data_IF_353689163681
#
_entry.id   IF_353689163681
#
_cell.length_a   1.000
_cell.length_b   1.000
_cell.length_c   1.000
_cell.angle_alpha   90.00
_cell.angle_beta   90.00
_cell.angle_gamma   90.00
#
_symmetry.space_group_name_H-M   'P 1'
#
loop_
_entity.id
_entity.type
_entity.pdbx_description
1 polymer ?
#
# COMPACT_ATOMS: atom_id res chain seq x y z
N UNK A 1 5.56 4.22 0.28
CA UNK A 1 6.03 4.26 1.55
C UNK A 1 7.26 3.56 1.55
N UNK A 2 8.41 4.43 2.49
CA UNK A 2 9.76 3.52 2.56
C UNK A 2 9.67 2.12 2.06
N UNK A 3 10.45 1.40 1.47
CA UNK A 3 10.81 0.19 1.18
C UNK A 3 10.95 -0.89 2.66
N UNK A 4 11.43 -0.61 3.73
CA UNK A 4 11.26 -1.00 4.42
C UNK A 4 10.45 -1.22 5.82
N UNK A 5 9.29 -0.42 5.55
CA UNK A 5 8.10 -0.40 6.20
C UNK A 5 6.83 -1.47 5.09
N UNK A 6 7.18 -1.33 3.97
CA UNK A 6 6.49 -2.06 3.25
C UNK A 6 6.84 -3.72 3.53
N UNK A 7 7.88 -4.02 3.55
CA UNK A 7 8.83 -5.32 3.83
C UNK A 7 8.14 -5.55 5.39
N UNK A 8 8.26 -4.84 6.39
CA UNK A 8 7.72 -4.62 7.78
C UNK A 8 6.36 -4.87 7.59
N UNK A 9 5.02 -4.18 6.87
CA UNK A 9 3.83 -5.04 6.75
C UNK A 9 3.41 -6.11 6.50
N UNK A 10 4.41 -6.27 5.08
CA UNK A 10 4.15 -8.04 4.66
C UNK A 10 4.36 -8.98 5.95
N UNK A 11 5.93 -8.77 6.15
CA UNK A 11 5.67 -9.67 7.85
C UNK A 11 4.62 -9.66 8.77
N UNK A 12 4.08 -9.10 9.03
CA UNK A 12 3.38 -8.66 10.33
C UNK A 12 1.95 -9.15 9.73
N UNK A 13 1.82 -9.09 8.54
CA UNK A 13 0.39 -9.37 8.28
C UNK A 13 0.27 -10.40 7.67
N UNK A 14 1.35 -10.97 6.77
CA UNK A 14 1.44 -12.30 5.70
C UNK A 14 2.53 -13.43 6.35
N UNK A 15 3.47 -12.74 7.61
CA UNK A 15 4.51 -14.25 7.50
C UNK A 15 4.42 -15.17 7.96
N UNK A 16 3.37 -15.49 8.84
CA UNK A 16 3.02 -16.91 9.64
C UNK A 16 2.33 -17.62 8.12
N UNK A 17 1.36 -16.83 7.17
CA UNK A 17 0.57 -17.30 6.60
C UNK A 17 1.41 -18.01 4.85
N UNK A 18 2.25 -17.64 4.73
CA UNK A 18 2.93 -17.93 2.94
C UNK A 18 4.25 -19.09 3.71
N UNK A 19 4.57 -19.35 2.58
CA UNK A 19 6.05 -20.38 2.87
C UNK A 19 6.78 -18.87 2.98
N UNK A 20 8.81 -19.03 3.29
CA UNK A 20 9.23 -18.38 3.61
C UNK A 20 9.55 -18.06 1.89
N UNK A 21 9.51 -19.38 1.17
CA UNK A 21 9.63 -18.80 -0.71
C UNK A 21 8.58 -17.84 -1.35
N UNK A 22 7.16 -18.00 -1.06
CA UNK A 22 6.08 -17.14 -1.41
C UNK A 22 6.18 -15.96 -0.54
N UNK A 23 6.87 -15.96 0.42
CA UNK A 23 6.67 -14.56 0.75
C UNK A 23 7.56 -13.68 0.90
N UNK A 24 9.15 -14.43 0.13
CA UNK A 24 9.99 -13.27 -0.16
C UNK A 24 9.84 -12.83 -1.89
N UNK A 25 9.11 -14.30 -2.73
CA UNK A 25 8.57 -13.38 -4.33
C UNK A 25 7.89 -12.21 -3.79
N UNK A 26 6.40 -12.32 -2.77
CA UNK A 26 5.78 -10.97 -2.93
C UNK A 26 6.72 -9.94 -1.99
N UNK A 27 7.49 -9.97 -1.45
CA UNK A 27 8.07 -8.59 -0.78
C UNK A 27 8.69 -8.01 -2.18
N UNK A 28 9.40 -8.91 -2.92
CA UNK A 28 10.11 -8.82 -4.01
C UNK A 28 9.53 -7.93 -5.19
N UNK A 29 8.33 -8.64 -5.33
CA UNK A 29 7.36 -8.21 -6.65
C UNK A 29 7.28 -6.81 -5.86
N UNK A 30 6.43 -6.85 -4.24
CA UNK A 30 6.28 -5.34 -4.12
C UNK A 30 6.98 -4.13 -3.82
N UNK A 31 8.21 -4.63 -3.23
CA UNK A 31 9.34 -3.22 -2.84
C UNK A 31 9.97 -3.10 -4.49
N UNK A 32 9.41 -3.70 -5.75
CA UNK A 32 9.95 -3.73 -7.31
C UNK A 32 9.07 -2.76 -7.80
N UNK A 33 8.07 -1.58 -7.36
CA UNK A 33 7.32 -0.99 -7.77
C UNK A 33 7.89 0.52 -7.12
N UNK A 34 9.05 0.82 -6.11
CA UNK A 34 9.63 1.38 -5.83
C UNK A 34 10.58 1.89 -6.69
N UNK A 35 11.14 1.15 -7.26
CA UNK A 35 12.29 1.15 -8.63
C UNK A 35 12.02 2.31 -9.36
N UNK A 36 13.08 3.21 -9.95
CA UNK A 36 12.83 4.29 -10.61
C UNK A 36 12.28 4.28 -11.81
N UNK A 37 11.93 3.34 -12.64
CA UNK A 37 11.02 2.72 -13.80
C UNK A 37 9.96 2.58 -13.50
N UNK A 38 9.09 2.21 -11.73
CA UNK A 38 8.25 2.26 -11.78
C UNK A 38 7.65 3.92 -10.59
N UNK A 39 8.69 4.85 -10.78
CA UNK A 39 8.30 6.29 -9.56
C UNK A 39 8.11 7.46 -11.20
N UNK A 40 7.95 6.58 -12.37
CA UNK A 40 7.52 8.15 -13.23
C UNK A 40 6.83 7.84 -14.55
N UNK A 41 5.57 8.73 -14.06
CA UNK A 41 4.23 7.90 -15.50
C UNK A 41 3.54 7.12 -14.72
N UNK A 42 3.76 6.69 -13.44
CA UNK A 42 3.13 5.13 -12.72
C UNK A 42 2.17 5.77 -11.65
N UNK A 43 1.02 6.88 -11.41
CA UNK A 43 0.41 7.16 -10.48
C UNK A 43 -0.36 6.20 -10.34
N UNK A 44 -0.68 4.90 -10.64
CA UNK A 44 -1.76 4.25 -10.53
C UNK A 44 -1.06 3.30 -9.61
N UNK A 45 0.46 3.03 -9.47
CA UNK A 45 1.31 1.95 -8.49
C UNK A 45 1.05 2.70 -7.30
N UNK A 46 0.99 4.06 -6.92
CA UNK A 46 1.34 4.58 -5.87
C UNK A 46 0.08 5.97 -5.24
N UNK A 47 -0.99 5.34 -6.03
CA UNK A 47 -2.21 6.67 -5.44
C UNK A 47 -1.88 7.90 -5.19
N UNK A 48 -0.93 8.56 -6.11
CA UNK A 48 -0.44 9.56 -6.78
C UNK A 48 -1.72 10.39 -7.40
N UNK A 49 -1.48 11.79 -7.54
CA UNK A 49 -2.11 12.74 -8.39
C UNK A 49 -3.70 12.89 -8.30
N UNK A 50 -4.09 12.21 -7.52
CA UNK A 50 -5.70 11.57 -6.87
C UNK A 50 -6.15 10.72 -8.36
N UNK A 51 -5.40 9.77 -8.37
CA UNK A 51 -5.34 8.54 -9.71
C UNK A 51 -6.01 7.71 -9.65
N UNK A 52 -7.07 7.49 -8.27
CA UNK A 52 -7.48 6.51 -7.15
C UNK A 52 -8.72 5.78 -8.05
N UNK A 53 -8.92 6.29 -9.23
CA UNK A 53 -9.41 4.94 -10.18
C UNK A 53 -8.96 3.88 -11.16
N UNK A 54 -7.52 4.63 -11.63
CA UNK A 54 -5.93 4.08 -11.99
C UNK A 54 -5.70 3.28 -11.20
N UNK A 55 -5.38 3.32 -9.91
CA UNK A 55 -4.97 2.54 -9.02
C UNK A 55 -5.79 1.38 -8.33
N UNK A 56 -7.03 1.48 -8.25
CA UNK A 56 -8.10 1.10 -8.16
C UNK A 56 -8.62 -0.03 -9.10
N UNK A 57 -8.32 0.49 -10.31
CA UNK A 57 -8.25 -0.45 -11.60
C UNK A 57 -7.20 -1.50 -11.64
N UNK A 58 -5.53 -1.15 -11.48
CA UNK A 58 -4.37 -1.73 -11.05
C UNK A 58 -5.02 -3.15 -10.12
N UNK A 59 -4.91 -2.58 -9.03
CA UNK A 59 -5.03 -3.43 -7.97
C UNK A 59 -6.61 -4.87 -8.73
N UNK A 60 -6.89 -4.60 -9.05
CA UNK A 60 -7.91 -5.85 -9.79
C UNK A 60 -7.50 -6.38 -10.91
N UNK A 61 -6.77 -5.47 -11.26
CA UNK A 61 -5.99 -6.17 -12.97
C UNK A 61 -5.06 -7.65 -12.58
N UNK A 62 -4.15 -6.46 -11.37
CA UNK A 62 -3.29 -7.57 -10.38
C UNK A 62 -3.80 -8.47 -9.38
N UNK A 63 -5.52 -8.56 -9.29
CA UNK A 63 -5.68 -9.93 -8.63
C UNK A 63 -6.17 -10.55 -9.47
N UNK A 64 -6.72 -10.19 -10.47
CA UNK A 64 -7.40 -11.19 -12.07
C UNK A 64 -6.24 -12.01 -12.49
N UNK A 65 -4.84 -11.39 -12.22
CA UNK A 65 -3.37 -12.08 -12.84
C UNK A 65 -3.25 -13.07 -11.61
N UNK A 66 -3.38 -13.03 -10.14
CA UNK A 66 -2.95 -13.73 -9.32
C UNK A 66 -3.74 -15.04 -9.27
N UNK A 67 -5.07 -14.72 -9.92
CA UNK A 67 -6.19 -15.88 -9.44
C UNK A 67 -6.01 -17.11 -10.55
N UNK A 68 -5.38 -16.39 -12.17
CA UNK A 68 -5.35 -16.34 -13.60
C UNK A 68 -4.36 -17.55 -13.86
N UNK A 69 -2.70 -17.28 -12.54
CA UNK A 69 -1.90 -17.79 -12.22
C UNK A 69 -2.00 -19.18 -11.62
N UNK A 70 -2.87 -18.92 -10.64
CA UNK A 70 -2.93 -19.80 -9.68
C UNK A 70 -3.36 -21.02 -10.28
N UNK A 71 -5.01 -20.32 -10.97
CA UNK A 71 -6.07 -21.24 -12.28
C UNK A 71 -4.41 -22.15 -13.54
N UNK A 72 -3.87 -21.79 -13.63
CA UNK A 72 -2.98 -22.36 -14.37
C UNK A 72 -1.13 -22.72 -13.90
N UNK A 73 -1.51 -22.76 -12.87
CA UNK A 73 -0.75 -23.47 -11.30
C UNK A 73 0.45 -22.87 -11.24
N UNK A 74 0.96 -21.58 -12.04
CA UNK A 74 1.55 -20.83 -11.87
C UNK A 74 1.87 -19.48 -10.81
N UNK A 75 2.62 -20.47 -9.66
CA UNK A 75 2.86 -20.14 -8.41
C UNK A 75 3.54 -18.52 -8.15
N UNK A 76 4.53 -18.76 -8.72
CA UNK A 76 5.42 -17.51 -9.05
C UNK A 76 4.76 -16.20 -9.47
N UNK A 77 4.08 -16.57 -11.05
CA UNK A 77 3.61 -15.33 -11.37
C UNK A 77 2.51 -14.98 -10.58
N UNK A 78 1.61 -15.57 -10.16
CA UNK A 78 0.49 -15.86 -8.86
C UNK A 78 1.22 -14.54 -7.52
N UNK A 79 2.25 -14.88 -6.93
CA UNK A 79 3.24 -14.26 -6.12
C UNK A 79 2.97 -12.80 -6.23
N UNK A 80 3.90 -13.23 -7.43
CA UNK A 80 4.28 -11.64 -8.08
C UNK A 80 3.21 -10.04 -8.28
N UNK A 81 2.14 -11.33 -9.11
CA UNK A 81 1.11 -10.22 -9.24
C UNK A 81 0.46 -9.41 -7.64
N UNK A 82 0.26 -10.58 -6.60
CA UNK A 82 -0.21 -10.17 -5.16
C UNK A 82 0.77 -9.49 -4.79
N UNK A 83 2.24 -9.60 -4.71
CA UNK A 83 2.87 -8.36 -4.25
C UNK A 83 2.86 -7.03 -4.92
N UNK A 84 2.56 -6.66 -6.07
CA UNK A 84 2.96 -5.85 -6.99
C UNK A 84 0.94 -4.67 -6.24
N UNK A 85 0.30 -5.93 -6.20
CA UNK A 85 -0.78 -5.62 -6.19
C UNK A 85 -1.07 -4.70 -4.14
N UNK A 86 -0.13 -5.64 -3.65
CA UNK A 86 -0.29 -5.17 -2.29
C UNK A 86 0.56 -3.65 -1.68
N UNK A 87 1.51 -3.58 -2.68
CA UNK A 87 2.45 -2.47 -2.51
C UNK A 87 1.40 -1.22 -2.97
N UNK A 88 0.66 -0.95 -4.28
CA UNK A 88 -0.54 -0.22 -4.35
C UNK A 88 -1.77 0.08 -3.15
N UNK A 89 -2.04 -1.11 -2.61
CA UNK A 89 -2.82 -0.85 -1.86
C UNK A 89 -2.64 -0.63 -0.38
N UNK A 90 -1.09 -0.73 -0.10
CA UNK A 90 -0.27 0.37 1.58
C UNK A 90 0.22 1.79 1.05
N UNK A 91 0.28 2.05 -0.34
CA UNK A 91 0.53 3.41 -0.03
C UNK A 91 -0.61 4.15 -0.34
N UNK A 92 -1.87 3.98 -0.62
CA UNK A 92 -3.13 4.42 -0.26
C UNK A 92 -3.17 5.08 0.72
N UNK A 93 -2.58 4.56 2.08
CA UNK A 93 -2.50 5.57 3.28
C UNK A 93 -1.27 5.93 3.44
N UNK A 94 -0.39 5.88 2.73
CA UNK A 94 0.76 6.67 2.84
C UNK A 94 0.83 7.80 1.99
N UNK A 95 0.10 7.77 0.98
CA UNK A 95 0.27 8.70 -0.22
C UNK A 95 -1.56 9.90 0.01
N UNK A 96 -2.73 9.02 0.29
CA UNK A 96 -3.80 9.82 0.51
C UNK A 96 -3.99 10.08 1.68
N UNK A 97 -4.73 11.90 2.47
CA UNK A 97 -4.89 11.86 3.05
C UNK A 97 -6.10 11.24 4.20
N UNK A 98 -6.89 9.64 3.96
CA UNK A 98 -7.40 8.67 4.38
C UNK A 98 -6.90 8.82 6.20
N UNK A 99 -5.70 8.63 6.56
CA UNK A 99 -5.63 8.86 7.75
C UNK A 99 -5.69 10.43 8.22
N UNK A 100 -5.76 11.41 7.87
CA UNK A 100 -6.19 12.78 8.37
C UNK A 100 -7.66 12.84 8.53
N UNK A 101 -8.21 12.11 7.32
CA UNK A 101 -9.94 12.46 7.44
C UNK A 101 -10.28 11.45 9.06
N UNK A 102 -9.45 9.94 8.70
CA UNK A 102 -9.85 9.51 10.22
C UNK A 102 -9.42 10.41 11.80
N UNK A 103 -8.40 10.78 11.63
CA UNK A 103 -8.14 11.83 12.82
C UNK A 103 -8.92 12.67 13.08
N UNK A 104 -9.62 13.55 12.39
CA UNK A 104 -10.00 14.69 12.07
C UNK A 104 -11.92 14.38 12.92
N UNK A 105 -11.88 12.98 12.93
CA UNK A 105 -13.48 12.42 13.36
C UNK A 105 -13.14 12.81 15.12
N UNK A 106 -11.62 12.37 15.48
CA UNK A 106 -11.88 12.40 17.00
C UNK A 106 -11.08 14.34 17.85
N UNK A 107 -11.68 15.28 16.40
CA UNK A 107 -10.97 16.70 17.09
C UNK A 107 -12.07 17.01 18.37
N UNK A 108 -11.18 17.65 19.21
CA UNK A 108 -11.64 18.05 20.81
C UNK A 108 -12.00 16.41 21.12
N UNK A 109 -11.38 15.50 21.30
CA UNK A 109 -11.39 14.07 21.85
C UNK A 109 -10.56 13.66 21.98
N UNK A 110 -10.52 12.29 22.66
CA UNK A 110 -9.23 11.40 22.89
C UNK A 110 -8.98 10.57 21.40
N UNK A 111 -7.96 10.91 20.98
CA UNK A 111 -7.59 10.01 19.79
C UNK A 111 -7.50 8.57 20.16
N UNK A 112 -7.75 7.74 19.66
CA UNK A 112 -8.27 6.01 19.51
C UNK A 112 -6.53 5.87 19.01
N UNK A 113 -5.63 4.94 19.36
CA UNK A 113 -4.87 4.10 19.16
C UNK A 113 -4.61 3.79 18.28
N UNK A 114 -3.07 3.97 17.45
CA UNK A 114 -3.24 3.53 16.08
C UNK A 114 -3.79 1.99 15.79
N UNK A 115 -3.84 1.05 16.30
CA UNK A 115 -4.55 -0.20 16.24
C UNK A 115 -5.97 0.14 15.71
N UNK A 116 -6.60 0.91 16.14
CA UNK A 116 -8.62 1.06 16.51
C UNK A 116 -8.55 1.80 14.97
N UNK A 117 -7.72 2.24 14.17
CA UNK A 117 -7.90 2.54 12.77
C UNK A 117 -8.51 1.24 11.77
N UNK A 118 -9.67 1.87 11.47
CA UNK A 118 -10.53 1.29 10.43
C UNK A 118 -10.01 1.62 8.90
N UNK A 119 -9.41 0.41 8.40
CA UNK A 119 -8.96 0.93 7.32
C UNK A 119 -10.28 0.92 5.84
N UNK A 120 -11.56 0.33 6.01
CA UNK A 120 -11.59 0.69 5.04
C UNK A 120 -13.25 1.29 5.37
N UNK A 121 -13.37 2.19 6.23
CA UNK A 121 -14.39 2.83 6.63
C UNK A 121 -15.17 3.68 5.18
N UNK A 122 -16.59 3.25 5.15
CA UNK A 122 -17.28 3.81 3.80
C UNK A 122 -17.13 5.21 3.79
N UNK A 123 -17.57 5.69 4.98
CA UNK A 123 -17.69 7.47 5.11
C UNK A 123 -16.12 7.84 4.55
N UNK A 124 -15.21 7.51 4.78
CA UNK A 124 -13.89 7.71 4.62
C UNK A 124 -13.29 7.82 3.08
N UNK A 125 -13.86 6.64 2.49
CA UNK A 125 -13.82 6.18 1.15
C UNK A 125 -14.10 6.49 -0.03
N UNK A 126 -16.11 6.83 0.51
CA UNK A 126 -16.46 8.05 -0.13
C UNK A 126 -16.60 9.42 0.28
N UNK A 127 -15.88 10.13 1.36
CA UNK A 127 -15.48 11.44 1.38
C UNK A 127 -15.61 11.92 0.09
N UNK A 128 -15.99 13.38 -0.52
CA UNK A 128 -16.00 14.32 -1.42
C UNK A 128 -13.97 15.08 -0.33
N UNK A 129 -13.96 14.62 0.53
CA UNK A 129 -12.66 15.39 0.99
C UNK A 129 -11.53 14.26 0.89
N UNK A 130 -11.38 12.98 0.46
CA UNK A 130 -10.43 12.10 -0.03
C UNK A 130 -9.88 12.99 -1.23
N UNK A 131 -8.10 12.68 -0.83
CA UNK A 131 -7.60 13.02 -1.69
C UNK A 131 -6.02 12.52 -2.00
N UNK A 132 -5.12 12.67 -2.77
CA UNK A 132 -3.95 12.11 -2.44
C UNK A 132 -2.78 13.22 -2.81
N UNK A 133 -1.81 13.07 -2.51
CA UNK A 133 -0.66 14.19 -2.86
C UNK A 133 -0.56 14.28 -4.41
N UNK A 134 -0.21 15.47 -5.08
CA UNK A 134 0.27 15.99 -6.15
C UNK A 134 1.81 15.67 -6.39
N UNK A 135 2.35 15.37 -7.34
CA UNK A 135 3.43 15.26 -7.59
C UNK A 135 3.73 16.52 -8.55
N UNK A 136 4.38 17.47 -7.64
CA UNK A 136 4.96 18.54 -8.39
C UNK A 136 6.18 18.60 -8.88
N UNK A 137 6.29 18.27 -10.36
CA UNK A 137 7.92 18.77 -10.86
C UNK A 137 8.36 19.64 -11.24
N UNK A 138 10.18 20.25 -11.21
CA UNK A 138 11.12 19.64 -10.34
C UNK A 138 11.40 19.68 -9.05
N UNK A 139 10.16 20.39 -8.14
CA UNK A 139 10.77 20.93 -6.93
C UNK A 139 10.38 18.90 -6.32
N UNK A 140 9.37 18.23 -6.52
CA UNK A 140 9.14 16.88 -6.04
C UNK A 140 10.61 16.02 -6.03
N UNK A 141 11.02 15.97 -6.68
CA UNK A 141 12.26 15.44 -7.16
C UNK A 141 13.58 15.86 -5.98
N UNK A 142 13.81 17.32 -5.68
CA UNK A 142 14.68 17.97 -4.63
C UNK A 142 14.19 17.37 -3.72
N UNK A 143 12.75 17.58 -3.15
CA UNK A 143 12.63 16.62 -1.91
C UNK A 143 13.22 14.88 -1.38
N UNK A 144 13.35 14.46 -2.55
CA UNK A 144 14.28 13.34 -2.09
C UNK A 144 15.26 13.34 -1.42
N UNK A 145 15.90 14.63 -1.93
CA UNK A 145 17.43 14.67 -1.32
C UNK A 145 17.02 15.37 -0.03
N UNK A 146 17.59 14.59 1.38
CA UNK A 146 17.11 14.89 2.53
C UNK A 146 17.49 16.50 2.88
N UNK A 147 18.42 16.97 2.29
CA UNK A 147 19.01 18.25 2.77
C UNK A 147 18.34 19.37 1.34
N UNK A 148 17.67 19.08 0.35
CA UNK A 148 16.43 20.21 -0.13
C UNK A 148 15.22 20.26 0.66
N UNK A 149 15.00 19.28 0.95
CA UNK A 149 13.57 19.22 1.93
C UNK A 149 12.97 20.12 2.07
N UNK A 150 13.07 21.00 3.58
CA UNK A 150 13.43 21.90 3.83
C UNK A 150 12.85 23.55 2.90
N UNK A 151 13.50 23.48 1.78
CA UNK A 151 13.63 23.95 0.52
C UNK A 151 13.08 23.92 -0.39
N UNK A 152 12.55 22.27 -0.98
CA UNK A 152 11.27 22.35 -1.58
C UNK A 152 10.09 22.48 -0.90
N UNK A 153 10.05 22.38 0.08
CA UNK A 153 8.56 22.16 0.72
C UNK A 153 7.75 23.85 0.82
N UNK A 154 9.21 24.47 0.85
CA UNK A 154 9.26 26.16 0.95
C UNK A 154 8.11 26.85 -0.40
N UNK A 155 8.42 25.95 -1.39
CA UNK A 155 8.05 26.29 -2.80
C UNK A 155 6.55 25.03 -3.32
N UNK A 156 6.40 24.20 -2.66
CA UNK A 156 5.39 22.98 -2.98
C UNK A 156 4.18 23.35 -2.41
N UNK A 157 3.04 23.67 -2.86
CA UNK A 157 1.99 23.78 -2.39
C UNK A 157 1.59 22.61 -1.48
N UNK A 158 0.67 23.15 -0.25
CA UNK A 158 0.17 21.92 0.65
C UNK A 158 -0.57 20.39 0.27
N UNK A 159 -0.87 20.54 -1.04
CA UNK A 159 -1.63 19.43 -1.55
C UNK A 159 -0.39 18.61 -2.34
N UNK A 160 0.78 19.04 -2.10
CA UNK A 160 1.72 17.78 -2.74
C UNK A 160 2.19 17.07 -1.77
N UNK A 161 2.47 15.61 -2.65
CA UNK A 161 2.77 14.43 -1.84
C UNK A 161 4.51 14.79 -0.87
N UNK A 162 4.99 15.75 -1.36
CA UNK A 162 5.98 15.91 -0.13
C UNK A 162 5.20 16.32 1.33
N UNK A 163 3.91 16.64 1.18
CA UNK A 163 3.60 17.95 2.46
C UNK A 163 2.19 16.39 3.02
N UNK A 164 2.17 15.42 2.06
CA UNK A 164 1.03 14.27 2.83
C UNK A 164 1.79 12.92 2.84
N UNK A 165 2.94 12.95 2.05
CA UNK A 165 3.59 11.51 2.40
C UNK A 165 3.87 10.74 3.99
N UNK A 166 3.30 9.68 4.43
CA UNK A 166 3.89 9.10 5.23
C UNK A 166 4.52 8.04 5.00
N UNK A 167 5.54 7.92 4.44
CA UNK A 167 6.34 7.38 4.05
C UNK A 167 7.26 6.45 5.02
N UNK A 168 7.81 7.56 6.03
CA UNK A 168 8.74 6.77 7.37
C UNK A 168 8.05 7.73 8.84
N UNK A 169 8.40 7.88 9.87
CA UNK A 169 8.25 8.22 11.12
C UNK A 169 8.84 9.50 11.34
N UNK A 170 9.24 9.72 10.54
CA UNK A 170 10.27 11.35 10.42
C UNK A 170 8.59 12.02 9.80
N UNK A 171 7.81 11.86 9.44
CA UNK A 171 6.61 12.62 8.54
C UNK A 171 5.57 13.00 10.10
N UNK A 172 5.78 12.44 11.27
CA UNK A 172 5.10 12.67 12.40
C UNK A 172 3.91 11.31 12.77
N UNK A 173 3.47 11.57 13.89
CA UNK A 173 2.66 10.49 14.65
C UNK A 173 1.64 9.73 13.65
N UNK A 174 0.98 10.13 12.64
CA UNK A 174 -0.16 9.67 11.93
C UNK A 174 0.56 8.74 10.78
N UNK A 175 2.36 8.36 10.76
CA UNK A 175 2.93 7.45 10.51
C UNK A 175 2.00 5.78 11.03
N UNK A 176 2.35 5.71 12.45
CA UNK A 176 1.49 4.56 13.06
C UNK A 176 0.69 4.18 12.38
N UNK A 177 -0.26 5.14 12.37
CA UNK A 177 -2.18 4.77 11.83
C UNK A 177 -1.85 4.40 10.36
N UNK A 178 -1.04 5.29 9.44
CA UNK A 178 -0.61 4.46 7.69
C UNK A 178 -0.22 3.05 7.91
N UNK A 179 0.62 2.83 9.02
CA UNK A 179 1.09 1.51 9.11
C UNK A 179 0.29 0.28 9.55
N UNK A 180 -0.26 1.29 10.64
CA UNK A 180 -1.64 -0.09 11.18
C UNK A 180 -2.92 -0.41 10.28
N UNK A 181 -2.98 0.67 9.45
CA UNK A 181 -4.40 0.33 8.29
C UNK A 181 -3.88 -0.22 7.24
N UNK A 182 -2.39 -0.09 6.55
CA UNK A 182 -1.86 -0.95 5.70
C UNK A 182 -1.49 -2.25 6.04
N UNK A 183 -1.31 -2.71 7.67
CA UNK A 183 -0.99 -3.94 7.86
C UNK A 183 -2.73 -4.59 7.60
N UNK A 184 -3.89 -4.02 8.34
CA UNK A 184 -5.23 -4.22 8.31
C UNK A 184 -5.49 -4.56 6.88
N UNK A 185 -5.26 -3.63 5.75
CA UNK A 185 -5.50 -3.52 4.19
C UNK A 185 -4.85 -4.63 4.16
N UNK A 186 -4.04 -4.62 3.83
CA UNK A 186 -2.58 -6.46 3.47
C UNK A 186 -3.58 -7.51 3.63
N UNK A 187 -4.15 -7.96 5.25
CA UNK A 187 -5.09 -9.05 5.30
C UNK A 187 -6.40 -9.01 4.84
N UNK A 188 -7.24 -8.08 4.60
CA UNK A 188 -7.96 -7.94 3.94
C UNK A 188 -8.14 -8.29 2.58
N UNK A 189 -6.76 -7.86 1.80
CA UNK A 189 -6.58 -7.91 0.55
C UNK A 189 -6.28 -9.35 0.06
N UNK A 190 -5.72 -9.99 0.97
CA UNK A 190 -5.26 -11.13 0.55
C UNK A 190 -6.82 -12.13 1.28
N UNK A 191 -7.62 -11.81 1.65
CA UNK A 191 -9.18 -12.78 1.79
C UNK A 191 -9.52 -12.47 0.65
N UNK A 192 -9.77 -11.40 0.81
CA UNK A 192 -10.46 -11.34 -0.72
C UNK A 192 -10.04 -11.57 -2.18
N UNK A 193 -8.77 -11.87 -1.84
CA UNK A 193 -8.24 -12.70 -3.35
C UNK A 193 -8.44 -13.99 -3.21
N UNK A 194 -7.89 -14.47 -2.10
CA UNK A 194 -8.37 -16.38 -1.69
C UNK A 194 -10.29 -16.26 -1.47
N UNK A 195 -10.46 -15.48 -1.33
CA UNK A 195 -12.23 -15.76 -1.36
C UNK A 195 -12.34 -16.46 -3.05
N UNK A 196 -13.40 -17.76 -3.11
CA UNK A 196 -12.92 -17.98 -4.11
C UNK A 196 -12.03 -19.09 -4.80
N UNK A 197 -10.93 -19.20 -4.32
CA UNK A 197 -9.87 -20.26 -4.90
C UNK A 197 -10.75 -21.46 -4.62
N UNK A 198 -10.26 -22.33 -5.02
CA UNK A 198 -9.69 -23.72 -4.58
C UNK A 198 -8.96 -24.65 -3.62
N UNK A 199 -9.39 -25.13 -2.77
CA UNK A 199 -8.43 -25.68 -1.64
C UNK A 199 -7.04 -25.62 -2.29
N UNK A 200 -7.02 -26.73 -3.61
CA UNK A 200 -5.19 -26.63 -4.26
C UNK A 200 -5.05 -25.38 -4.47
N UNK A 201 -5.42 -24.29 -5.25
CA UNK A 201 -5.01 -23.10 -5.30
C UNK A 201 -4.81 -22.60 -4.22
N UNK A 202 -5.12 -22.71 -2.98
CA UNK A 202 -5.23 -21.76 -2.10
C UNK A 202 -3.60 -22.61 -1.21
N UNK A 203 -3.67 -24.04 -1.46
CA UNK A 203 -1.91 -24.34 -1.21
C UNK A 203 -1.22 -24.14 -2.37
N UNK A 204 -1.38 -23.57 -3.22
CA UNK A 204 -0.64 -24.03 -4.39
C UNK A 204 -0.28 -22.29 -3.90
N UNK A 205 -0.74 -21.01 -3.73
CA UNK A 205 -0.61 -19.78 -3.04
C UNK A 205 0.40 -19.83 -2.04
N UNK A 206 -0.42 -20.71 -1.25
CA UNK A 206 0.52 -20.45 0.43
C UNK A 206 1.81 -21.14 0.58
N UNK A 207 1.83 -21.87 -0.37
CA UNK A 207 3.18 -23.29 -0.55
C UNK A 207 3.79 -23.86 0.38
N UNK A 208 2.57 -24.42 1.20
CA UNK A 208 2.64 -24.83 2.51
C UNK A 208 2.55 -26.50 1.81
N UNK A 209 3.36 -27.34 2.30
CA UNK A 209 2.80 -28.80 1.99
C UNK A 209 1.53 -29.21 2.72
N UNK A 210 0.98 -30.17 2.58
CA UNK A 210 0.09 -30.78 2.73
C UNK A 210 0.97 -31.56 4.43
N UNK A 211 0.86 -30.94 5.89
CA UNK A 211 0.95 -31.63 6.98
C UNK A 211 0.52 -33.16 7.05
N UNK A 212 0.73 -34.15 6.09
CA UNK A 212 -0.02 -35.45 6.59
C UNK A 212 0.11 -36.07 8.19
#
# INVERSE_FOLDING_TARGET
MLTQYHVEILLTSLGSRFSPRALSTIIQANISQDRLAGQFGHDEFHFDNNAFDKSYAYMEEQRALTVSSLQRSDANAAWSAFGRMLHTAQDFYAHSNYVTLWVSRFDGQALPPPPEIDPIDPGLLHSPDLHSGRVYYPFELLYFVRVTRAFSLRWLPRDSHAWMNLDSPEQGFKFDYAMQAAVKKTVIEYEKTAAGLSQESVQLFLDKDKSF
#
